data_IF_589982602300
#
_entry.id   IF_589982602300
#
_cell.length_a   1.000
_cell.length_b   1.000
_cell.length_c   1.000
_cell.angle_alpha   90.00
_cell.angle_beta   90.00
_cell.angle_gamma   90.00
#
_symmetry.space_group_name_H-M   'P 1'
#
loop_
_entity.id
_entity.type
_entity.pdbx_description
1 polymer ?
#
# COMPACT_ATOMS: atom_id res chain seq x y z
N UNK A 1 -3.33 -40.76 -48.05
CA UNK A 1 -1.92 -41.83 -48.79
C UNK A 1 -1.34 -41.04 -47.86
N UNK A 2 -0.72 -41.78 -46.50
CA UNK A 2 0.41 -41.39 -45.91
C UNK A 2 1.78 -40.89 -46.41
N UNK A 3 2.48 -39.58 -46.28
CA UNK A 3 3.96 -39.41 -47.19
C UNK A 3 4.94 -39.58 -45.51
N UNK A 4 5.05 -40.80 -45.74
CA UNK A 4 6.46 -41.43 -45.15
C UNK A 4 7.66 -40.20 -45.00
N UNK A 5 7.86 -39.19 -44.08
CA UNK A 5 8.90 -38.41 -43.85
C UNK A 5 10.24 -38.86 -43.66
N UNK A 6 11.16 -39.36 -43.97
CA UNK A 6 12.38 -40.43 -43.38
C UNK A 6 12.99 -38.66 -43.17
N UNK A 7 12.88 -38.80 -42.12
CA UNK A 7 13.90 -38.21 -41.38
C UNK A 7 15.22 -38.91 -41.23
N UNK A 8 16.36 -38.09 -42.00
CA UNK A 8 18.12 -39.01 -41.88
C UNK A 8 18.50 -38.41 -40.42
N UNK A 9 19.42 -39.17 -39.66
CA UNK A 9 19.79 -38.78 -38.88
C UNK A 9 20.89 -39.32 -39.11
N UNK A 10 22.03 -38.66 -39.39
CA UNK A 10 23.63 -38.66 -39.52
C UNK A 10 23.97 -38.05 -38.01
N UNK A 11 24.36 -38.80 -37.00
CA UNK A 11 25.63 -38.55 -36.40
C UNK A 11 25.90 -37.67 -35.09
N UNK A 12 25.85 -36.40 -36.16
CA UNK A 12 25.82 -35.03 -34.97
C UNK A 12 24.75 -34.26 -35.45
N UNK A 13 23.77 -34.07 -36.66
CA UNK A 13 23.28 -33.23 -36.65
C UNK A 13 21.28 -33.18 -37.49
N UNK A 14 20.67 -33.38 -36.22
CA UNK A 14 18.93 -33.62 -37.11
C UNK A 14 18.45 -31.81 -38.02
N UNK A 15 18.76 -32.10 -39.25
CA UNK A 15 18.21 -31.09 -39.83
C UNK A 15 16.91 -31.75 -40.59
N UNK A 16 16.22 -31.19 -40.07
CA UNK A 16 14.54 -31.04 -40.54
C UNK A 16 14.55 -29.42 -41.31
N UNK A 17 14.18 -29.51 -42.51
CA UNK A 17 14.35 -28.98 -43.49
C UNK A 17 12.85 -27.69 -42.91
N UNK A 18 13.05 -26.65 -42.86
CA UNK A 18 12.41 -25.75 -42.43
C UNK A 18 11.30 -24.85 -43.32
N UNK A 19 10.33 -25.25 -43.55
CA UNK A 19 9.52 -24.86 -45.16
C UNK A 19 8.11 -25.65 -44.13
N UNK A 20 7.73 -25.39 -43.01
CA UNK A 20 5.84 -25.37 -42.21
C UNK A 20 5.75 -25.13 -41.95
N UNK A 21 5.20 -24.06 -41.18
CA UNK A 21 4.70 -23.57 -39.82
C UNK A 21 3.35 -24.78 -39.77
N UNK A 22 3.91 -25.77 -39.01
CA UNK A 22 3.46 -26.44 -37.71
C UNK A 22 4.22 -26.84 -36.79
N UNK A 23 4.20 -25.98 -35.37
CA UNK A 23 4.01 -26.73 -34.30
C UNK A 23 3.82 -28.30 -34.17
N UNK A 24 4.76 -29.60 -34.47
CA UNK A 24 4.57 -30.91 -34.16
C UNK A 24 4.93 -31.36 -33.94
N UNK A 25 5.10 -31.81 -32.54
CA UNK A 25 6.13 -32.58 -31.75
C UNK A 25 6.94 -33.84 -32.79
N UNK A 26 8.19 -33.60 -33.41
CA UNK A 26 8.42 -34.91 -33.81
C UNK A 26 8.56 -36.14 -32.81
N UNK A 27 7.77 -36.81 -33.12
CA UNK A 27 7.79 -38.21 -32.18
C UNK A 27 8.48 -39.32 -32.80
N UNK A 28 9.97 -38.47 -33.64
CA UNK A 28 10.83 -39.71 -33.70
C UNK A 28 11.64 -40.40 -32.84
N UNK A 29 11.16 -40.23 -31.61
CA UNK A 29 12.46 -41.37 -30.39
C UNK A 29 13.69 -41.08 -30.85
N UNK A 30 14.52 -39.94 -31.35
CA UNK A 30 15.47 -39.32 -31.32
C UNK A 30 15.51 -38.45 -30.40
N UNK A 31 16.09 -38.92 -29.33
CA UNK A 31 16.45 -37.92 -27.78
C UNK A 31 17.45 -37.41 -28.41
N UNK A 32 16.78 -36.01 -28.88
CA UNK A 32 17.66 -34.59 -28.66
C UNK A 32 17.85 -34.27 -27.20
N UNK A 33 19.01 -35.35 -26.93
CA UNK A 33 19.07 -34.55 -25.69
C UNK A 33 19.76 -33.09 -25.39
N UNK A 34 19.37 -32.28 -25.01
CA UNK A 34 19.37 -31.24 -24.36
C UNK A 34 21.03 -30.88 -24.51
N UNK A 35 22.28 -30.21 -24.62
CA UNK A 35 23.10 -30.52 -24.29
C UNK A 35 23.00 -30.27 -22.84
N UNK A 36 23.95 -30.69 -21.84
CA UNK A 36 24.04 -30.43 -20.24
C UNK A 36 24.17 -29.16 -20.13
N UNK A 37 24.73 -28.19 -20.99
CA UNK A 37 24.98 -26.75 -20.90
C UNK A 37 23.86 -26.11 -20.76
N UNK A 38 22.67 -26.49 -22.47
CA UNK A 38 21.40 -25.89 -22.11
C UNK A 38 20.61 -25.69 -21.17
N UNK A 39 20.40 -27.43 -20.39
CA UNK A 39 20.04 -27.41 -19.40
C UNK A 39 20.07 -26.67 -17.73
N UNK A 40 21.27 -26.69 -17.73
CA UNK A 40 22.07 -25.62 -16.67
C UNK A 40 21.68 -24.07 -17.07
N UNK A 41 21.67 -23.91 -18.36
CA UNK A 41 21.56 -22.29 -18.71
C UNK A 41 20.38 -21.93 -18.11
N UNK A 42 19.09 -22.93 -18.16
CA UNK A 42 17.92 -22.55 -18.47
C UNK A 42 17.19 -22.49 -17.36
N UNK A 43 18.19 -23.39 -16.17
CA UNK A 43 18.37 -23.36 -14.67
C UNK A 43 18.24 -22.65 -14.12
N UNK A 44 19.64 -21.83 -14.92
CA UNK A 44 19.95 -20.40 -13.92
C UNK A 44 19.09 -19.40 -14.39
N UNK A 45 18.45 -19.49 -15.68
CA UNK A 45 17.53 -18.11 -16.11
C UNK A 45 16.38 -18.96 -15.05
N UNK A 46 16.52 -19.63 -14.91
CA UNK A 46 15.02 -20.15 -13.85
C UNK A 46 15.01 -19.35 -12.57
N UNK A 47 16.28 -19.74 -11.59
CA UNK A 47 16.53 -19.64 -10.54
C UNK A 47 16.74 -18.08 -10.50
N UNK A 48 17.18 -16.99 -11.31
CA UNK A 48 17.66 -15.68 -11.34
C UNK A 48 16.04 -15.45 -11.79
N UNK A 49 14.98 -15.62 -12.48
CA UNK A 49 14.03 -15.27 -12.89
C UNK A 49 13.40 -14.93 -11.05
N UNK A 50 13.38 -16.22 -10.64
CA UNK A 50 12.40 -16.55 -9.59
C UNK A 50 13.41 -15.57 -8.01
N UNK A 51 14.29 -15.67 -7.81
CA UNK A 51 15.19 -14.81 -7.05
C UNK A 51 14.70 -13.52 -7.45
N UNK A 52 14.49 -12.80 -8.25
CA UNK A 52 14.30 -11.64 -8.82
C UNK A 52 12.72 -11.56 -8.42
N UNK A 53 11.49 -11.87 -8.71
CA UNK A 53 10.51 -12.23 -7.92
C UNK A 53 10.46 -12.66 -6.23
N UNK A 54 11.26 -13.22 -5.71
CA UNK A 54 11.38 -13.06 -4.56
C UNK A 54 11.67 -11.97 -3.97
N UNK A 55 13.07 -11.21 -4.01
CA UNK A 55 13.55 -9.90 -4.13
C UNK A 55 12.40 -8.93 -4.04
N UNK A 56 11.76 -8.72 -4.90
CA UNK A 56 10.33 -7.58 -5.23
C UNK A 56 9.49 -7.88 -4.03
N UNK A 57 8.63 -9.07 -4.10
CA UNK A 57 7.74 -9.56 -3.27
C UNK A 57 8.42 -9.19 -1.37
N UNK A 58 9.29 -9.61 -1.41
CA UNK A 58 10.04 -9.34 -0.27
C UNK A 58 10.25 -7.66 0.32
N UNK A 59 10.83 -6.96 -0.85
CA UNK A 59 10.60 -5.78 -0.43
C UNK A 59 9.18 -5.29 -0.63
N UNK A 60 8.40 -5.46 -0.78
CA UNK A 60 7.06 -5.11 -0.86
C UNK A 60 6.57 -5.45 0.34
N UNK A 61 6.60 -6.70 1.34
CA UNK A 61 6.10 -7.37 2.78
C UNK A 61 6.44 -6.13 3.46
N UNK A 62 8.25 -6.38 3.09
CA UNK A 62 8.71 -5.20 4.16
C UNK A 62 8.29 -4.15 4.29
N UNK A 63 8.12 -3.45 3.81
CA UNK A 63 7.23 -1.87 3.46
C UNK A 63 5.53 -1.98 3.91
N UNK A 64 5.22 -3.08 3.70
CA UNK A 64 4.02 -3.18 4.18
C UNK A 64 3.83 -3.73 5.82
N UNK A 65 4.80 -4.70 6.42
CA UNK A 65 5.05 -4.64 7.67
C UNK A 65 5.47 -3.60 8.53
N UNK A 66 6.33 -2.80 8.39
CA UNK A 66 6.52 -1.43 8.15
C UNK A 66 5.44 -0.27 8.79
N UNK A 67 4.45 -0.07 7.44
CA UNK A 67 3.44 0.63 7.64
C UNK A 67 2.61 0.02 8.94
N UNK A 68 2.36 -1.58 8.66
CA UNK A 68 1.49 -1.73 9.63
C UNK A 68 1.59 -1.48 11.26
N UNK A 69 2.91 -1.49 11.56
CA UNK A 69 3.56 -1.28 12.94
C UNK A 69 3.65 -0.13 12.85
N UNK A 70 3.75 1.26 12.15
CA UNK A 70 3.44 2.33 12.47
C UNK A 70 2.15 2.54 12.65
N UNK A 71 0.92 2.09 11.72
CA UNK A 71 -0.46 2.29 12.34
C UNK A 71 -0.53 1.58 13.74
N UNK A 72 -0.25 0.38 13.88
CA UNK A 72 -0.48 -0.35 15.02
C UNK A 72 0.03 0.76 16.46
N UNK A 73 1.02 1.32 16.06
CA UNK A 73 1.65 2.27 17.34
C UNK A 73 0.74 3.45 17.33
N UNK A 74 0.64 4.37 16.41
CA UNK A 74 0.15 5.32 16.31
C UNK A 74 -1.54 5.35 16.84
N UNK A 75 -2.28 4.34 16.69
CA UNK A 75 -3.17 3.95 16.98
C UNK A 75 -3.63 3.62 18.66
N UNK A 76 -2.57 3.40 19.38
CA UNK A 76 -2.21 3.00 20.50
C UNK A 76 -1.90 4.55 21.33
N UNK A 77 -1.52 5.57 20.44
CA UNK A 77 -0.75 6.56 20.90
C UNK A 77 -2.09 7.50 20.90
N UNK A 78 -3.02 7.27 19.84
CA UNK A 78 -3.64 9.02 19.57
C UNK A 78 -4.44 8.63 20.95
N UNK A 79 -5.18 7.81 21.77
CA UNK A 79 -6.19 8.02 23.17
C UNK A 79 -5.08 9.36 24.00
N UNK A 80 -3.71 9.38 24.10
CA UNK A 80 -2.78 9.87 25.15
C UNK A 80 -3.00 11.46 24.11
N UNK A 81 -3.06 11.23 22.82
CA UNK A 81 -3.33 12.98 21.91
C UNK A 81 -4.51 13.61 22.34
N UNK A 82 -5.64 12.84 22.43
CA UNK A 82 -6.83 12.46 22.61
C UNK A 82 -7.40 13.64 23.92
N UNK A 83 -6.61 13.02 25.00
CA UNK A 83 -6.56 13.78 26.82
C UNK A 83 -5.47 14.75 26.58
N UNK A 84 -4.84 14.83 25.79
CA UNK A 84 -4.21 16.02 25.65
C UNK A 84 -5.19 17.18 25.16
N UNK A 85 -5.57 17.21 24.13
CA UNK A 85 -6.28 17.85 23.80
C UNK A 85 -7.81 18.71 24.35
N UNK A 86 -8.16 17.22 25.09
CA UNK A 86 -9.12 17.53 26.28
C UNK A 86 -8.42 18.38 27.53
N UNK A 87 -7.05 17.84 27.77
CA UNK A 87 -6.71 18.68 29.14
C UNK A 87 -6.66 20.50 28.96
N UNK A 88 -6.55 20.70 27.45
CA UNK A 88 -5.83 21.92 26.65
C UNK A 88 -7.74 22.53 26.76
N UNK A 89 -8.70 21.77 26.60
CA UNK A 89 -9.96 22.95 27.00
C UNK A 89 -10.41 23.26 28.34
N UNK A 90 -9.75 22.43 29.20
CA UNK A 90 -9.71 22.72 30.59
C UNK A 90 -8.99 23.70 31.24
N UNK A 91 -8.07 24.01 30.76
CA UNK A 91 -6.27 25.20 31.03
C UNK A 91 -6.73 26.40 31.32
N UNK A 92 -6.50 26.91 31.99
CA UNK A 92 -7.30 28.34 32.15
C UNK A 92 -5.83 29.38 32.18
N UNK A 93 -4.24 29.00 32.52
CA UNK A 93 -3.28 28.88 32.69
C UNK A 93 -2.63 29.33 31.40
N UNK A 94 -2.43 30.27 30.46
CA UNK A 94 -1.47 30.55 29.55
C UNK A 94 -0.49 30.41 29.04
N UNK A 95 0.91 30.40 30.53
CA UNK A 95 1.86 29.87 29.95
C UNK A 95 1.72 27.79 30.07
N UNK A 96 1.09 27.54 31.10
CA UNK A 96 0.48 26.25 30.83
C UNK A 96 0.32 25.61 29.49
N UNK A 97 -0.54 26.61 28.97
CA UNK A 97 -1.24 26.21 27.77
C UNK A 97 -0.13 26.38 26.59
N UNK A 98 0.80 27.17 26.67
CA UNK A 98 1.59 27.25 26.02
C UNK A 98 2.64 25.94 25.97
N UNK A 99 3.43 25.40 27.15
CA UNK A 99 3.78 24.54 27.33
C UNK A 99 3.18 23.18 27.02
N UNK A 100 1.91 23.19 26.72
CA UNK A 100 1.47 21.71 26.21
C UNK A 100 1.17 21.71 24.58
N UNK A 101 1.00 23.10 23.97
CA UNK A 101 1.25 23.29 22.69
C UNK A 101 2.25 22.85 21.78
N UNK A 102 3.28 22.92 22.93
CA UNK A 102 4.76 22.71 22.20
C UNK A 102 4.78 21.14 22.14
N UNK A 103 4.89 20.37 23.70
CA UNK A 103 4.51 19.08 23.48
C UNK A 103 3.80 18.28 22.13
N UNK A 104 2.54 18.86 22.00
CA UNK A 104 1.35 18.54 20.66
C UNK A 104 2.40 18.47 20.12
N UNK A 105 3.17 19.72 19.17
CA UNK A 105 3.28 20.04 18.08
C UNK A 105 4.58 18.71 18.13
N UNK A 106 5.48 18.99 18.87
CA UNK A 106 6.80 17.85 18.80
C UNK A 106 6.31 16.54 18.59
N UNK A 107 5.03 16.23 18.78
CA UNK A 107 4.26 14.72 18.89
C UNK A 107 4.04 14.43 17.21
N UNK A 108 3.41 15.82 16.89
CA UNK A 108 2.65 16.30 15.03
C UNK A 108 3.44 15.73 14.86
N UNK A 109 4.60 16.61 14.91
CA UNK A 109 6.55 16.61 14.07
C UNK A 109 6.60 14.89 14.29
N UNK A 110 6.55 14.76 15.26
CA UNK A 110 7.25 13.07 15.11
C UNK A 110 6.51 12.45 14.27
N UNK A 111 5.16 12.22 14.07
CA UNK A 111 4.34 11.96 12.84
C UNK A 111 4.27 12.48 11.95
N UNK A 112 4.26 13.44 11.81
CA UNK A 112 4.85 13.81 9.87
C UNK A 112 6.15 13.06 9.54
N UNK A 113 6.92 12.93 10.37
CA UNK A 113 8.68 12.35 10.42
C UNK A 113 8.50 10.84 9.79
N UNK A 114 7.50 10.08 10.06
CA UNK A 114 6.22 8.72 9.97
C UNK A 114 5.62 8.51 9.08
N UNK A 115 5.59 9.70 8.31
CA UNK A 115 4.54 10.17 7.04
C UNK A 115 2.74 10.30 7.65
N UNK A 116 2.21 10.20 9.12
CA UNK A 116 1.36 10.25 9.45
C UNK A 116 0.76 11.92 9.47
N UNK A 117 -0.07 11.83 8.92
CA UNK A 117 -0.82 13.13 8.61
C UNK A 117 -2.59 13.74 9.77
N UNK A 118 -2.49 14.22 9.78
CA UNK A 118 -3.04 14.81 10.91
C UNK A 118 -4.59 15.33 9.29
N UNK A 119 -5.82 14.72 9.61
CA UNK A 119 -6.75 15.44 8.48
C UNK A 119 -7.68 16.77 9.27
N UNK A 120 -7.48 17.63 8.77
CA UNK A 120 -8.17 18.99 8.36
C UNK A 120 -9.59 18.97 8.32
N UNK A 121 -10.35 18.67 9.42
CA UNK A 121 -12.02 18.38 8.95
C UNK A 121 -12.72 19.84 8.83
N UNK A 122 -12.23 20.88 10.03
CA UNK A 122 -13.19 22.36 10.24
C UNK A 122 -13.10 22.71 9.17
N UNK A 123 -14.22 23.65 8.85
CA UNK A 123 -14.20 24.29 7.41
C UNK A 123 -14.52 24.00 6.19
N UNK A 124 -14.48 22.10 5.71
CA UNK A 124 -14.34 21.55 5.11
C UNK A 124 -15.30 20.56 4.27
N UNK A 125 -15.53 20.40 3.22
CA UNK A 125 -16.74 19.37 3.12
C UNK A 125 -16.60 18.61 3.58
N UNK A 126 -17.76 17.87 4.24
CA UNK A 126 -18.15 15.94 4.80
C UNK A 126 -17.57 15.11 3.60
N UNK A 127 -16.32 14.60 3.73
CA UNK A 127 -16.03 13.07 3.04
C UNK A 127 -16.48 11.88 4.07
N UNK A 128 -17.10 11.02 3.57
CA UNK A 128 -17.20 9.60 4.60
C UNK A 128 -16.08 9.18 4.72
N UNK A 129 -15.21 8.75 3.14
CA UNK A 129 -14.18 8.25 3.49
C UNK A 129 -13.09 9.05 4.42
N UNK A 130 -13.15 10.21 4.79
CA UNK A 130 -12.00 10.53 5.96
C UNK A 130 -12.84 10.95 7.31
N UNK A 131 -14.08 12.03 7.48
CA UNK A 131 -14.83 11.74 8.50
C UNK A 131 -16.01 11.10 8.95
N UNK A 132 -16.36 10.85 10.07
CA UNK A 132 -17.46 10.16 10.76
C UNK A 132 -18.46 11.36 11.32
N UNK A 133 -19.70 11.88 10.82
CA UNK A 133 -20.36 12.73 11.44
C UNK A 133 -21.37 12.24 12.51
N UNK A 134 -21.51 12.23 13.53
CA UNK A 134 -21.97 11.34 14.76
C UNK A 134 -22.79 12.69 14.90
N UNK A 135 -22.73 14.37 14.60
CA UNK A 135 -24.07 15.03 15.05
C UNK A 135 -24.54 16.00 14.45
N UNK A 136 -25.30 16.71 13.70
CA UNK A 136 -25.27 17.65 13.46
C UNK A 136 -26.03 18.79 13.76
N UNK A 137 -25.91 19.99 13.34
CA UNK A 137 -26.29 21.58 13.62
C UNK A 137 -26.91 21.98 12.92
N UNK A 138 -27.19 23.40 12.77
CA UNK A 138 -27.69 24.29 11.86
C UNK A 138 -26.95 25.59 12.05
N UNK A 139 -26.69 26.10 11.50
CA UNK A 139 -25.68 27.06 11.29
C UNK A 139 -26.30 27.78 9.64
N UNK A 140 -26.75 29.19 9.86
CA UNK A 140 -26.94 30.05 8.68
C UNK A 140 -25.96 30.27 7.87
N UNK A 141 -24.98 30.84 8.78
CA UNK A 141 -23.85 31.14 7.95
C UNK A 141 -22.86 30.18 7.23
N UNK A 142 -23.31 29.27 7.18
CA UNK A 142 -22.00 28.18 6.51
C UNK A 142 -22.90 27.42 5.52
N UNK A 143 -22.43 26.61 3.84
CA UNK A 143 -23.54 26.02 3.72
C UNK A 143 -23.52 24.69 4.08
N UNK A 144 -24.58 23.95 3.69
CA UNK A 144 -24.79 22.77 4.36
C UNK A 144 -23.55 21.43 3.35
N UNK A 145 -23.42 20.61 4.65
CA UNK A 145 -22.18 19.33 4.67
C UNK A 145 -21.58 19.76 4.84
N UNK A 146 -20.84 21.24 5.06
CA UNK A 146 -19.61 21.78 5.28
C UNK A 146 -19.58 21.15 7.21
N UNK A 147 -18.09 20.70 7.35
CA UNK A 147 -17.86 20.43 8.58
C UNK A 147 -17.63 21.85 9.72
N UNK A 148 -18.41 21.80 10.94
CA UNK A 148 -18.38 22.88 12.00
C UNK A 148 -17.93 22.83 12.79
N UNK A 149 -17.36 21.81 13.31
CA UNK A 149 -16.97 21.32 14.51
C UNK A 149 -15.78 19.82 14.64
N UNK A 150 -15.16 19.65 15.23
CA UNK A 150 -14.07 18.56 15.24
C UNK A 150 -14.54 18.39 16.70
N UNK A 151 -14.56 16.99 16.61
CA UNK A 151 -14.63 16.78 18.35
C UNK A 151 -13.57 15.77 18.91
N UNK A 152 -13.01 14.86 17.63
CA UNK A 152 -11.90 13.90 17.30
C UNK A 152 -11.10 13.68 16.48
N UNK A 153 -9.87 14.07 16.29
CA UNK A 153 -8.79 14.54 15.54
C UNK A 153 -8.48 13.21 14.59
N UNK A 154 -8.94 13.48 13.40
CA UNK A 154 -8.78 12.51 12.53
C UNK A 154 -6.99 11.73 12.16
N UNK A 155 -6.36 10.88 11.54
CA UNK A 155 -5.06 10.57 10.96
C UNK A 155 -5.13 9.71 10.02
N UNK A 156 -4.37 9.72 9.27
CA UNK A 156 -4.39 9.44 7.91
C UNK A 156 -2.55 8.82 8.02
N UNK A 157 -2.08 7.73 7.15
CA UNK A 157 -0.33 7.06 6.90
C UNK A 157 -0.71 7.20 5.24
N UNK A 158 -0.21 8.61 4.86
CA UNK A 158 -0.10 8.60 3.13
C UNK A 158 -2.03 8.45 2.78
N UNK A 159 -2.34 7.07 2.16
CA UNK A 159 -3.59 7.30 1.29
C UNK A 159 -4.54 6.54 2.52
N UNK A 160 -3.70 5.56 3.48
CA UNK A 160 -4.57 4.75 4.16
C UNK A 160 -4.94 5.71 5.41
N UNK A 161 -6.41 5.63 5.77
CA UNK A 161 -6.71 6.11 6.87
C UNK A 161 -6.53 5.81 7.89
N UNK A 162 -6.13 5.98 9.16
CA UNK A 162 -5.51 5.42 10.65
C UNK A 162 -6.86 4.84 11.41
N UNK A 163 -7.84 6.37 11.44
CA UNK A 163 -8.74 7.16 12.46
C UNK A 163 -9.52 8.00 11.65
N UNK A 164 -10.99 7.80 10.82
CA UNK A 164 -11.70 8.84 10.94
C UNK A 164 -11.64 9.96 12.03
N UNK A 165 -11.92 11.52 11.48
CA UNK A 165 -11.85 13.08 12.22
C UNK A 165 -13.77 12.35 12.69
N UNK A 166 -14.02 12.56 13.79
CA UNK A 166 -15.12 12.45 14.44
C UNK A 166 -15.95 14.27 14.13
N UNK A 167 -16.90 14.37 14.18
CA UNK A 167 -17.35 15.90 13.11
C UNK A 167 -18.60 15.69 13.72
N UNK A 168 -18.71 17.12 13.61
CA UNK A 168 -20.01 17.66 13.66
C UNK A 168 -20.32 18.48 12.33
N UNK A 169 -21.49 18.25 11.44
CA UNK A 169 -21.95 18.59 10.35
C UNK A 169 -23.05 19.59 10.03
N UNK A 170 -22.94 20.95 9.35
CA UNK A 170 -24.00 21.67 8.67
C UNK A 170 -25.32 20.92 8.29
N UNK A 171 -26.49 20.36 8.46
CA UNK A 171 -27.77 19.93 7.85
C UNK A 171 -29.14 20.89 8.18
N UNK A 172 -29.20 21.55 7.15
CA UNK A 172 -31.08 22.14 8.04
C UNK A 172 -31.90 21.33 7.66
#
# INVERSE_FOLDING_TARGET
MAKNHKCNCDDEKCTCDAQSQHEKTCDCGCGCEKSKEQEYLELAQRIKAEFENYKRRNAEITSIGFNNGVISTVTKLLPAIDSFNQAKANIKDEDTLVGLNLILNNILTAFSELGVEKIDAVGKEFDPNLHNAILTGKDESQPEGVVLEEYQQGFKLRDKVIRHSVVKINKY
#
